data_IF_380884573372
#
_entry.id   IF_380884573372
#
_cell.length_a   1.000
_cell.length_b   1.000
_cell.length_c   1.000
_cell.angle_alpha   90.00
_cell.angle_beta   90.00
_cell.angle_gamma   90.00
#
_symmetry.space_group_name_H-M   'P 1'
#
loop_
_entity.id
_entity.type
_entity.pdbx_description
1 polymer ?
#
# COMPACT_ATOMS: atom_id res chain seq x y z
N UNK A 1 -25.62 0.32 -9.25
CA UNK A 1 -24.12 -0.26 -9.88
C UNK A 1 -22.72 0.59 -9.86
N UNK A 2 -23.07 1.76 -9.62
CA UNK A 2 -21.71 2.46 -10.10
C UNK A 2 -20.98 2.47 -8.92
N UNK A 3 -21.72 2.09 -7.79
CA UNK A 3 -21.03 2.27 -6.28
C UNK A 3 -19.63 0.75 -5.73
N UNK A 4 -20.45 -0.45 -6.54
CA UNK A 4 -19.77 -1.84 -6.33
C UNK A 4 -18.44 -1.63 -7.41
N UNK A 5 -18.51 -0.84 -8.55
CA UNK A 5 -17.17 -0.40 -8.98
C UNK A 5 -15.97 0.09 -8.13
N UNK A 6 -16.67 1.70 -7.46
CA UNK A 6 -15.72 2.32 -6.47
C UNK A 6 -14.94 1.61 -5.19
N UNK A 7 -15.94 0.99 -4.56
CA UNK A 7 -15.75 -0.32 -3.96
C UNK A 7 -14.45 -1.13 -4.36
N UNK A 8 -14.80 -2.08 -5.26
CA UNK A 8 -13.57 -2.50 -6.00
C UNK A 8 -11.94 -1.47 -6.40
N UNK A 9 -12.43 -0.93 -6.63
CA UNK A 9 -10.93 0.24 -7.19
C UNK A 9 -10.05 0.21 -5.56
N UNK A 10 -11.28 0.72 -4.65
CA UNK A 10 -10.22 0.78 -3.42
C UNK A 10 -9.73 -0.73 -3.15
N UNK A 11 -10.18 -2.02 -3.19
CA UNK A 11 -9.64 -2.73 -3.23
C UNK A 11 -8.46 -3.28 -3.99
N UNK A 12 -9.02 -2.94 -5.45
CA UNK A 12 -7.71 -3.17 -5.93
C UNK A 12 -6.04 -2.51 -5.97
N UNK A 13 -6.73 -1.17 -5.52
CA UNK A 13 -5.25 -0.47 -5.00
C UNK A 13 -4.68 -0.59 -3.77
N UNK A 14 -5.51 -1.26 -2.80
CA UNK A 14 -5.19 -1.81 -1.61
C UNK A 14 -4.28 -3.50 -1.87
N UNK A 15 -4.79 -3.83 -2.29
CA UNK A 15 -4.15 -5.43 -2.49
C UNK A 15 -2.75 -5.31 -3.44
N UNK A 16 -2.69 -4.07 -4.37
CA UNK A 16 -1.71 -3.83 -5.55
C UNK A 16 -0.44 -3.16 -4.74
N UNK A 17 -0.57 -2.40 -3.76
CA UNK A 17 -0.07 -1.64 -2.36
C UNK A 17 1.34 -2.58 -1.46
N UNK A 18 -0.30 -3.60 -0.59
CA UNK A 18 0.36 -4.61 0.02
C UNK A 18 1.23 -5.69 -1.08
N UNK A 19 0.94 -5.71 -1.74
CA UNK A 19 1.67 -6.65 -2.61
C UNK A 19 3.21 -5.73 -2.71
N UNK A 20 3.32 -4.75 -3.31
CA UNK A 20 4.48 -3.84 -3.72
C UNK A 20 5.00 -4.11 -2.03
N UNK A 21 4.77 -3.80 -1.17
CA UNK A 21 5.28 -3.56 -0.03
C UNK A 21 5.98 -5.18 0.39
N UNK A 22 5.32 -5.67 0.49
CA UNK A 22 5.60 -6.96 0.72
C UNK A 22 6.78 -7.38 -0.42
N UNK A 23 7.15 -7.40 -1.37
CA UNK A 23 8.01 -7.17 -2.52
C UNK A 23 9.37 -6.49 -1.70
N UNK A 24 9.02 -5.18 -1.52
CA UNK A 24 9.74 -3.70 -0.91
C UNK A 24 10.72 -4.81 0.36
N UNK A 25 9.88 -4.79 1.42
CA UNK A 25 10.60 -5.35 2.13
C UNK A 25 11.82 -6.66 1.91
N UNK A 26 11.47 -7.45 1.33
CA UNK A 26 12.14 -8.50 0.90
C UNK A 26 13.57 -8.17 -0.15
N UNK A 27 13.06 -7.08 -0.50
CA UNK A 27 14.35 -6.05 -1.24
C UNK A 27 15.38 -5.64 -0.21
N UNK A 28 14.83 -5.10 0.89
CA UNK A 28 15.24 -3.95 1.51
C UNK A 28 16.12 -5.54 2.72
N UNK A 29 15.60 -6.38 3.02
CA UNK A 29 16.09 -7.21 3.71
C UNK A 29 17.27 -8.15 2.87
N UNK A 30 17.09 -8.18 2.01
CA UNK A 30 18.02 -8.86 1.10
C UNK A 30 19.00 -8.29 0.47
N UNK A 31 19.25 -6.59 0.60
CA UNK A 31 20.43 -6.04 -0.01
C UNK A 31 21.23 -6.12 1.02
N UNK A 32 22.42 -6.38 -0.15
CA UNK A 32 23.94 -6.16 0.59
C UNK A 32 24.64 -4.47 0.92
N UNK A 33 23.93 -3.78 -0.02
CA UNK A 33 24.19 -2.61 -0.35
C UNK A 33 23.18 -1.35 0.70
N UNK A 34 23.84 -0.56 1.43
CA UNK A 34 23.31 0.28 2.30
C UNK A 34 22.72 0.81 2.11
N UNK A 35 22.71 1.89 0.51
CA UNK A 35 22.49 2.74 -0.11
C UNK A 35 21.06 2.10 -0.93
N UNK A 36 21.12 0.86 -1.29
CA UNK A 36 20.02 0.36 -1.38
C UNK A 36 19.07 -0.04 -0.65
N UNK A 37 19.46 -0.68 0.64
CA UNK A 37 18.31 -0.94 1.52
C UNK A 37 18.06 0.72 2.29
N UNK A 38 18.20 1.70 2.46
CA UNK A 38 17.77 2.66 2.82
C UNK A 38 17.28 3.43 1.59
N UNK A 39 16.97 3.18 0.20
CA UNK A 39 16.07 3.45 -1.04
C UNK A 39 14.97 2.69 -0.54
N UNK A 40 14.72 1.11 -0.03
CA UNK A 40 14.32 0.39 -0.02
C UNK A 40 13.19 0.99 1.06
N UNK A 41 13.59 1.04 2.12
CA UNK A 41 13.17 1.70 3.39
C UNK A 41 12.25 3.18 3.10
N UNK A 42 12.82 4.42 3.11
CA UNK A 42 11.94 5.16 2.17
C UNK A 42 10.81 4.80 1.34
N UNK A 43 10.79 3.78 0.23
CA UNK A 43 10.00 3.70 -0.62
C UNK A 43 9.07 2.99 0.44
N UNK A 44 9.59 1.82 1.27
CA UNK A 44 8.22 1.27 2.34
C UNK A 44 7.33 2.55 3.19
N UNK A 45 8.16 3.50 3.75
CA UNK A 45 8.09 4.33 4.41
C UNK A 45 6.25 4.99 3.72
N UNK A 46 6.67 5.48 1.95
CA UNK A 46 6.11 6.04 1.18
C UNK A 46 4.52 5.42 1.34
N UNK A 47 4.40 3.57 0.99
CA UNK A 47 3.88 2.53 0.95
C UNK A 47 2.72 2.94 2.16
N UNK A 48 3.01 2.41 3.27
CA UNK A 48 2.48 2.91 4.38
C UNK A 48 1.73 4.19 4.73
N UNK A 49 2.14 5.09 4.08
CA UNK A 49 1.25 6.41 4.03
C UNK A 49 0.82 6.24 3.14
N UNK A 50 0.09 6.07 1.75
CA UNK A 50 -0.68 5.65 1.02
C UNK A 50 -1.35 4.71 1.48
N UNK A 51 -1.16 3.41 1.51
CA UNK A 51 -1.87 2.34 2.40
C UNK A 51 -2.80 3.32 3.44
N UNK A 52 -2.51 4.11 4.41
CA UNK A 52 -3.38 4.76 5.57
C UNK A 52 -3.92 5.36 4.74
N UNK A 53 -4.12 6.32 3.85
CA UNK A 53 -5.03 7.94 3.36
C UNK A 53 -5.59 6.71 2.52
N UNK A 54 -5.52 5.30 1.94
CA UNK A 54 -6.69 4.28 1.18
C UNK A 54 -7.29 4.14 1.88
N UNK A 55 -6.94 3.85 3.09
CA UNK A 55 -8.16 3.33 4.44
C UNK A 55 -9.01 4.17 4.99
N UNK A 56 -8.43 5.22 5.23
CA UNK A 56 -9.24 6.24 5.73
C UNK A 56 -10.15 7.04 4.72
N UNK A 57 -9.62 7.07 2.95
CA UNK A 57 -10.67 7.69 2.49
C UNK A 57 -11.31 6.30 1.63
N UNK A 58 -11.41 5.11 1.70
CA UNK A 58 -12.38 4.17 1.66
C UNK A 58 -13.15 4.02 2.81
N UNK A 59 -13.16 4.17 4.79
CA UNK A 59 -13.88 4.38 5.13
C UNK A 59 -14.62 6.10 5.38
N UNK A 60 -13.96 6.94 4.91
CA UNK A 60 -14.77 7.99 5.10
C UNK A 60 -15.95 8.16 3.62
N UNK A 61 -15.38 7.47 2.34
CA UNK A 61 -16.50 7.99 1.24
C UNK A 61 -17.29 6.46 1.12
N UNK A 62 -17.17 5.64 1.78
CA UNK A 62 -18.07 4.23 1.60
C UNK A 62 -18.27 3.55 2.87
N UNK A 63 -17.76 3.54 3.85
CA UNK A 63 -17.79 2.57 5.47
C UNK A 63 -17.39 1.74 5.47
N UNK A 64 -16.15 1.46 4.40
CA UNK A 64 -15.49 0.28 4.27
C UNK A 64 -14.13 0.07 4.99
N UNK A 65 -13.97 -1.01 5.88
CA UNK A 65 -12.77 -0.91 6.69
C UNK A 65 -11.75 -2.32 5.42
N UNK A 66 -10.67 -1.76 4.93
CA UNK A 66 -9.61 -2.53 4.55
C UNK A 66 -8.78 -2.86 5.70
N UNK A 67 -8.26 -4.04 5.44
CA UNK A 67 -7.41 -4.55 6.27
C UNK A 67 -6.22 -4.91 5.68
#
# INVERSE_FOLDING_TARGET
MAMNFLIGEYRVLWEALKRYQTELAVLSDSATDEDAQLLADDKLQKIEDMLLGIAVAAKSDWEIDLE
#
